data_IF_505720356705
#
_entry.id   IF_505720356705
#
_cell.length_a   1.000
_cell.length_b   1.000
_cell.length_c   1.000
_cell.angle_alpha   90.00
_cell.angle_beta   90.00
_cell.angle_gamma   90.00
#
_symmetry.space_group_name_H-M   'P 1'
#
loop_
_entity.id
_entity.type
_entity.pdbx_description
1 polymer ?
#
# COMPACT_ATOMS: atom_id res chain seq x y z
N UNK A 1 25.24 -23.33 -6.08
CA UNK A 1 24.95 -22.38 -5.10
C UNK A 1 24.38 -21.27 -6.15
N UNK A 2 22.89 -21.41 -6.82
CA UNK A 2 22.68 -19.64 -8.03
C UNK A 2 21.25 -19.34 -6.97
N UNK A 3 21.74 -18.18 -7.16
CA UNK A 3 20.46 -17.19 -6.90
C UNK A 3 20.05 -16.64 -7.83
N UNK A 4 18.68 -16.50 -7.79
CA UNK A 4 17.90 -16.04 -8.51
C UNK A 4 16.84 -14.73 -8.48
N UNK A 5 17.05 -13.83 -8.81
CA UNK A 5 16.42 -12.15 -8.15
C UNK A 5 15.08 -12.59 -9.65
N UNK A 6 13.55 -12.06 -9.12
CA UNK A 6 12.76 -11.24 -9.28
C UNK A 6 12.70 -10.35 -9.25
N UNK A 7 12.90 -9.18 -10.11
CA UNK A 7 12.26 -7.87 -9.60
C UNK A 7 11.03 -8.20 -10.17
N UNK A 8 9.78 -7.81 -9.37
CA UNK A 8 8.69 -7.01 -9.41
C UNK A 8 7.57 -5.71 -9.44
N UNK A 9 6.48 -5.70 -9.56
CA UNK A 9 6.10 -4.14 -8.70
C UNK A 9 5.04 -5.03 -7.83
N UNK A 10 4.93 -4.70 -6.70
CA UNK A 10 3.97 -4.91 -5.75
C UNK A 10 2.62 -4.71 -6.52
N UNK A 11 1.69 -5.74 -6.36
CA UNK A 11 0.34 -6.07 -6.99
C UNK A 11 0.13 -6.02 -8.21
N UNK A 12 0.99 -5.88 -9.17
CA UNK A 12 1.19 -6.20 -10.50
C UNK A 12 0.77 -7.90 -11.28
N UNK A 13 -0.36 -7.97 -12.20
CA UNK A 13 -0.87 -9.21 -12.22
C UNK A 13 -0.06 -9.65 -13.71
N UNK A 14 0.59 -9.06 -14.03
CA UNK A 14 1.34 -9.87 -15.47
C UNK A 14 2.88 -10.02 -14.63
N UNK A 15 3.61 -9.29 -13.78
CA UNK A 15 4.86 -9.99 -12.72
C UNK A 15 4.28 -11.23 -12.03
N UNK A 16 3.22 -11.32 -11.43
CA UNK A 16 2.70 -12.68 -10.79
C UNK A 16 2.65 -13.73 -11.22
N UNK A 17 2.02 -13.73 -12.96
CA UNK A 17 1.41 -14.83 -13.92
C UNK A 17 3.28 -15.12 -13.88
N UNK A 18 4.29 -14.36 -14.47
CA UNK A 18 5.31 -14.26 -14.80
C UNK A 18 6.16 -15.22 -13.74
N UNK A 19 5.83 -14.70 -12.04
CA UNK A 19 6.90 -15.28 -10.99
C UNK A 19 6.52 -16.78 -11.18
N UNK A 20 4.79 -16.52 -11.02
CA UNK A 20 4.82 -18.09 -11.07
C UNK A 20 5.12 -19.41 -12.23
N UNK A 21 5.15 -18.86 -13.26
CA UNK A 21 5.52 -19.55 -14.28
C UNK A 21 7.35 -19.27 -14.07
N UNK A 22 8.18 -18.51 -13.82
CA UNK A 22 9.26 -18.94 -13.41
C UNK A 22 9.84 -19.68 -12.33
N UNK A 23 8.91 -19.60 -11.35
CA UNK A 23 9.30 -20.68 -9.74
C UNK A 23 9.09 -21.85 -9.97
N UNK A 24 7.85 -21.98 -11.46
CA UNK A 24 7.48 -23.49 -12.05
C UNK A 24 8.87 -24.09 -11.94
N UNK A 25 9.29 -23.08 -13.14
CA UNK A 25 10.40 -23.50 -13.80
C UNK A 25 12.26 -24.00 -13.22
N UNK A 26 12.01 -23.06 -11.95
CA UNK A 26 13.23 -22.80 -11.32
C UNK A 26 13.26 -23.89 -10.52
N UNK A 27 11.92 -24.06 -9.89
CA UNK A 27 11.73 -25.25 -8.59
C UNK A 27 13.09 -25.33 -7.44
N UNK A 28 12.49 -23.75 -6.88
CA UNK A 28 13.68 -23.20 -5.63
C UNK A 28 13.69 -24.38 -4.68
N UNK A 29 14.80 -24.57 -3.53
CA UNK A 29 14.74 -24.87 -2.19
C UNK A 29 14.79 -24.29 -1.51
N UNK A 30 14.62 -22.74 -1.37
CA UNK A 30 13.94 -22.13 -0.11
C UNK A 30 13.38 -20.41 -1.22
N UNK A 31 12.54 -19.63 -0.41
CA UNK A 31 12.15 -18.61 -1.17
C UNK A 31 12.62 -17.72 -0.19
N UNK A 32 12.77 -16.55 -0.81
CA UNK A 32 13.34 -15.23 0.02
C UNK A 32 12.95 -13.92 -0.40
N UNK A 33 11.58 -13.52 0.01
CA UNK A 33 11.02 -12.36 -0.30
C UNK A 33 10.75 -11.25 0.39
N UNK A 34 10.76 -10.24 -0.16
CA UNK A 34 10.76 -8.36 0.45
C UNK A 34 9.31 -8.67 1.50
N UNK A 35 9.57 -8.40 2.44
CA UNK A 35 8.13 -8.46 3.32
C UNK A 35 9.05 -8.55 4.81
N UNK A 36 8.20 -7.76 6.04
CA UNK A 36 8.77 -7.72 7.44
C UNK A 36 9.03 -8.91 7.86
N UNK A 37 10.43 -9.40 8.94
CA UNK A 37 10.72 -10.85 8.80
C UNK A 37 9.66 -11.16 10.37
N UNK A 38 9.37 -9.48 11.19
CA UNK A 38 8.30 -9.88 12.27
C UNK A 38 7.49 -10.60 11.72
N UNK A 39 6.63 -10.85 10.85
CA UNK A 39 5.39 -11.39 10.42
C UNK A 39 5.33 -12.72 10.31
N UNK A 40 7.01 -13.38 10.31
CA UNK A 40 6.97 -14.66 10.07
C UNK A 40 6.46 -15.55 10.52
N UNK A 41 6.13 -15.60 11.87
CA UNK A 41 5.43 -16.45 12.70
C UNK A 41 4.00 -16.65 12.55
N UNK A 42 3.41 -15.63 11.75
CA UNK A 42 1.55 -15.55 11.26
C UNK A 42 1.61 -16.12 9.94
N UNK A 43 2.45 -16.43 8.81
CA UNK A 43 2.47 -16.78 7.53
C UNK A 43 1.96 -18.22 7.18
N UNK A 44 2.02 -18.87 8.51
CA UNK A 44 1.28 -20.44 8.20
C UNK A 44 -0.63 -20.28 7.86
N UNK A 45 -0.87 -19.35 8.54
CA UNK A 45 -2.28 -18.58 8.85
C UNK A 45 -2.58 -18.59 7.18
N UNK A 46 -1.52 -18.30 6.36
CA UNK A 46 -2.21 -17.88 4.73
C UNK A 46 -2.52 -19.05 4.18
N UNK A 47 -2.14 -19.96 4.75
CA UNK A 47 -2.47 -21.41 3.67
C UNK A 47 -3.86 -21.84 4.32
N UNK A 48 -4.37 -21.68 5.05
CA UNK A 48 -5.57 -21.62 5.06
C UNK A 48 -7.00 -21.19 4.48
N UNK A 49 -8.06 -21.90 3.95
CA UNK A 49 -8.82 -21.79 2.93
C UNK A 49 -9.77 -20.38 2.90
N UNK A 50 -10.28 -20.32 4.43
CA UNK A 50 -10.23 -18.72 4.34
C UNK A 50 -9.89 -17.97 4.52
N UNK A 51 -8.40 -17.81 4.44
CA UNK A 51 -7.35 -16.79 4.27
C UNK A 51 -7.68 -16.01 2.81
N UNK A 52 -8.57 -15.48 2.95
CA UNK A 52 -8.45 -14.75 1.22
C UNK A 52 -8.11 -13.57 1.00
N UNK A 53 -7.37 -12.99 -0.20
CA UNK A 53 -7.63 -11.43 -0.10
C UNK A 53 -8.28 -10.89 -0.26
N UNK A 54 -8.48 -9.25 -0.71
CA UNK A 54 -7.48 -8.56 0.01
C UNK A 54 -7.96 -8.59 1.53
N UNK A 55 -6.39 -9.19 1.99
CA UNK A 55 -6.08 -9.33 3.04
C UNK A 55 -4.51 -8.31 3.18
N UNK A 56 -4.43 -7.68 4.52
CA UNK A 56 -3.08 -6.94 4.64
C UNK A 56 -2.14 -7.76 6.25
N UNK A 57 -1.07 -7.89 6.15
CA UNK A 57 -0.55 -7.91 7.46
C UNK A 57 -0.06 -6.53 8.39
N UNK A 58 -0.72 -6.75 9.61
CA UNK A 58 -0.64 -5.54 10.42
C UNK A 58 0.73 -5.50 11.06
N UNK A 59 1.44 -4.87 11.46
CA UNK A 59 2.41 -4.64 12.38
C UNK A 59 2.56 -3.67 12.96
N UNK A 60 2.45 -3.77 14.44
CA UNK A 60 2.35 -2.67 15.53
C UNK A 60 3.10 -2.72 16.74
N UNK A 61 3.36 -1.79 17.41
CA UNK A 61 4.09 -1.99 18.64
C UNK A 61 2.84 -2.05 19.69
N UNK A 62 2.72 -2.86 20.66
CA UNK A 62 1.57 -3.17 21.46
C UNK A 62 1.12 -1.76 22.59
N UNK A 63 2.49 -1.12 22.84
CA UNK A 63 2.49 -0.20 23.81
C UNK A 63 1.94 1.25 23.14
N UNK A 64 2.02 1.32 21.81
CA UNK A 64 1.47 2.18 20.78
C UNK A 64 0.77 1.74 19.14
N UNK A 65 -0.02 1.59 19.67
CA UNK A 65 -0.85 1.10 18.13
C UNK A 65 -1.26 1.66 17.36
N UNK A 66 -1.72 2.55 17.33
CA UNK A 66 -1.47 3.96 16.31
C UNK A 66 -0.21 3.83 15.04
N UNK A 67 1.19 3.76 15.80
CA UNK A 67 1.87 3.76 15.04
C UNK A 67 1.69 2.27 14.30
N UNK A 68 0.99 1.52 13.62
CA UNK A 68 0.90 0.24 12.89
C UNK A 68 1.26 0.64 11.23
N UNK A 69 2.10 -0.48 10.54
CA UNK A 69 2.23 -0.44 9.37
C UNK A 69 1.62 -1.58 8.80
N UNK A 70 0.97 -1.66 7.36
CA UNK A 70 -0.05 -2.27 6.67
C UNK A 70 1.02 -3.16 4.96
N UNK A 71 0.85 -4.07 5.22
CA UNK A 71 1.41 -4.71 4.11
C UNK A 71 0.48 -5.64 3.11
N UNK A 72 -0.81 -5.09 2.56
CA UNK A 72 -1.68 -5.53 2.12
C UNK A 72 -0.96 -6.47 0.89
N UNK A 73 -2.08 -7.51 0.23
CA UNK A 73 -2.23 -8.40 -0.48
C UNK A 73 -3.49 -8.47 -1.52
N UNK A 74 -3.00 -8.79 -2.52
CA UNK A 74 -3.98 -9.56 -3.55
C UNK A 74 -3.59 -10.95 -4.04
N UNK A 75 -4.73 -11.45 -4.59
CA UNK A 75 -4.90 -12.86 -5.37
C UNK A 75 -3.79 -12.08 -6.62
N UNK A 76 -3.59 -11.39 -7.15
CA UNK A 76 -2.11 -10.82 -7.84
C UNK A 76 -1.29 -10.27 -7.60
N UNK A 77 -0.95 -9.97 -6.19
CA UNK A 77 0.50 -9.98 -5.50
C UNK A 77 1.80 -10.85 -6.02
N UNK A 78 2.29 -10.60 -6.36
CA UNK A 78 3.74 -11.62 -6.60
C UNK A 78 4.17 -12.03 -5.78
N UNK A 79 4.12 -11.30 -4.40
CA UNK A 79 4.47 -11.97 -2.78
C UNK A 79 3.70 -12.94 -2.82
N UNK A 80 2.35 -12.83 -2.49
CA UNK A 80 0.94 -13.70 -2.22
C UNK A 80 1.36 -14.61 -3.09
N UNK A 81 1.55 -14.94 -4.48
CA UNK A 81 1.78 -15.72 -5.23
C UNK A 81 3.16 -16.72 -4.77
N UNK A 82 4.20 -16.02 -4.25
CA UNK A 82 5.31 -16.92 -4.08
C UNK A 82 4.79 -17.49 -2.90
N UNK A 83 4.40 -16.69 -1.70
CA UNK A 83 4.06 -17.31 0.02
C UNK A 83 3.13 -18.50 -0.80
N UNK A 84 2.07 -18.97 -1.75
CA UNK A 84 0.96 -19.68 -1.80
C UNK A 84 1.83 -20.87 -2.64
N UNK A 85 3.02 -20.60 -3.26
CA UNK A 85 3.54 -21.43 -3.85
C UNK A 85 4.27 -22.42 -3.06
N UNK A 86 5.11 -21.26 -1.98
CA UNK A 86 5.99 -22.23 -1.44
C UNK A 86 4.98 -22.96 -0.11
N UNK A 87 4.42 -22.99 0.34
CA UNK A 87 3.04 -23.38 1.35
C UNK A 87 2.52 -24.92 0.75
N UNK A 88 2.49 -24.70 -0.90
CA UNK A 88 2.04 -25.65 -1.49
C UNK A 88 3.16 -26.89 -1.54
N UNK A 89 3.92 -26.19 -2.22
CA UNK A 89 5.66 -26.99 -2.25
C UNK A 89 5.94 -27.61 -1.39
N UNK A 90 5.62 -26.88 0.39
CA UNK A 90 6.34 -27.04 1.28
C UNK A 90 7.69 -26.54 1.22
N UNK A 91 7.85 -25.21 1.21
CA UNK A 91 9.25 -25.04 0.71
C UNK A 91 10.17 -23.99 1.82
N UNK A 92 10.76 -23.63 2.76
CA UNK A 92 11.28 -23.15 3.41
C UNK A 92 11.22 -21.13 2.50
N UNK A 93 10.59 -20.45 3.50
CA UNK A 93 10.31 -19.22 3.38
C UNK A 93 10.50 -18.26 4.09
N UNK A 94 11.58 -17.14 3.71
CA UNK A 94 11.78 -16.31 4.39
C UNK A 94 11.66 -14.99 4.20
N UNK A 95 10.85 -13.85 4.86
CA UNK A 95 11.01 -12.51 4.90
C UNK A 95 12.53 -11.92 4.63
N UNK A 96 12.57 -11.05 3.71
CA UNK A 96 14.02 -10.75 4.47
C UNK A 96 14.94 -9.65 3.86
N UNK A 97 13.39 -8.22 4.28
CA UNK A 97 13.51 -6.96 4.47
C UNK A 97 13.73 -6.31 5.69
N UNK A 98 14.27 -5.37 6.15
CA UNK A 98 14.55 -4.61 7.40
C UNK A 98 13.29 -4.81 8.69
N UNK A 99 13.54 -5.66 9.65
CA UNK A 99 12.55 -5.74 11.03
C UNK A 99 12.09 -4.48 10.75
N UNK A 100 10.52 -4.37 11.04
CA UNK A 100 10.00 -3.35 11.55
C UNK A 100 10.24 -3.40 13.21
N UNK A 101 10.68 -4.27 13.84
CA UNK A 101 11.18 -3.25 15.03
C UNK A 101 12.48 -2.41 15.02
N UNK A 102 13.21 -2.41 13.96
CA UNK A 102 13.69 -1.58 13.48
C UNK A 102 13.74 -0.41 13.21
N UNK A 103 12.96 -0.77 12.12
CA UNK A 103 12.14 0.84 11.21
C UNK A 103 11.53 1.72 12.26
N UNK A 104 10.70 1.30 12.79
CA UNK A 104 9.51 1.85 13.81
C UNK A 104 10.98 2.82 14.91
N UNK A 105 11.48 1.92 15.48
CA UNK A 105 12.43 2.19 16.31
C UNK A 105 12.96 3.87 16.01
N UNK A 106 13.43 3.73 14.77
CA UNK A 106 14.25 4.76 13.60
C UNK A 106 13.63 5.96 13.64
N UNK A 107 12.20 6.06 13.54
CA UNK A 107 10.98 6.66 13.34
C UNK A 107 10.90 7.26 15.10
N UNK A 108 11.09 6.64 16.06
CA UNK A 108 10.92 7.58 17.02
C UNK A 108 12.01 7.79 18.27
N UNK A 109 13.07 7.88 17.17
CA UNK A 109 13.85 9.17 17.98
C UNK A 109 13.74 10.69 17.15
N UNK A 110 13.47 11.45 18.28
CA UNK A 110 13.64 12.66 17.58
C UNK A 110 14.71 13.01 17.09
N UNK A 111 15.06 14.31 16.31
CA UNK A 111 15.92 14.32 15.87
C UNK A 111 17.28 15.62 16.92
N UNK A 112 17.25 14.80 17.81
CA UNK A 112 18.44 15.89 18.53
C UNK A 112 19.42 16.36 17.90
N UNK A 113 19.09 17.68 17.73
CA UNK A 113 20.69 18.13 17.75
C UNK A 113 21.53 18.39 16.37
N UNK A 114 21.25 19.82 16.05
CA UNK A 114 22.37 20.26 15.84
C UNK A 114 21.85 21.85 15.20
N UNK A 115 20.72 22.69 16.10
CA UNK A 115 20.78 23.71 15.94
C UNK A 115 21.75 24.15 16.43
N UNK A 116 23.57 25.10 15.85
CA UNK A 116 23.67 25.85 16.91
C UNK A 116 23.36 27.11 17.16
N UNK A 117 23.42 27.80 18.05
CA UNK A 117 23.05 29.36 18.46
C UNK A 117 23.48 30.12 17.56
N UNK A 118 23.05 30.51 16.72
CA UNK A 118 23.43 31.92 15.78
C UNK A 118 22.71 33.20 16.49
N UNK A 119 22.46 34.03 17.77
CA UNK A 119 21.61 34.97 18.06
C UNK A 119 21.17 36.16 17.04
N UNK A 120 19.75 35.94 17.32
CA UNK A 120 19.26 37.05 17.06
C UNK A 120 19.17 38.41 17.58
N UNK A 121 19.52 39.02 16.69
CA UNK A 121 19.49 40.53 17.38
C UNK A 121 18.20 41.39 17.65
N UNK A 122 18.71 41.89 19.42
CA UNK A 122 17.71 42.61 19.97
C UNK A 122 16.91 43.86 18.97
N UNK A 123 15.24 44.13 18.92
CA UNK A 123 15.01 45.61 19.02
C UNK A 123 13.53 45.43 20.07
N UNK A 124 13.37 46.37 20.51
CA UNK A 124 13.52 47.04 22.01
C UNK A 124 12.03 46.91 22.08
N UNK A 125 11.53 46.58 23.57
CA UNK A 125 10.53 47.11 24.22
C UNK A 125 10.37 48.49 24.14
N UNK A 126 8.54 48.38 23.76
CA UNK A 126 7.73 50.03 24.10
C UNK A 126 6.32 49.61 24.97
N UNK A 127 6.48 49.97 26.36
CA UNK A 127 5.62 50.08 27.78
C UNK A 127 5.16 51.21 27.54
N UNK A 128 3.33 50.54 28.19
CA UNK A 128 2.64 51.99 28.15
C UNK A 128 1.79 51.07 29.25
N UNK A 129 1.32 51.64 30.45
CA UNK A 129 1.13 51.34 31.76
C UNK A 129 -0.44 51.58 31.93
N UNK A 130 -1.25 50.55 32.29
CA UNK A 130 -2.82 51.21 33.34
C UNK A 130 -3.67 52.15 33.35
N UNK A 131 -5.09 51.82 34.07
CA UNK A 131 -5.36 50.64 35.12
C UNK A 131 -7.02 50.41 35.17
N UNK A 132 -7.35 49.66 36.20
CA UNK A 132 -8.05 49.08 36.54
C UNK A 132 -8.98 49.99 37.48
N UNK A 133 -10.37 50.27 37.89
CA UNK A 133 -10.82 49.52 39.23
C UNK A 133 -12.33 48.58 39.16
N UNK A 134 -12.99 48.11 40.03
CA UNK A 134 -13.98 47.33 40.79
C UNK A 134 -15.25 47.11 40.30
N UNK A 135 -15.66 45.90 41.08
CA UNK A 135 -16.76 45.42 41.86
C UNK A 135 -18.04 44.96 41.33
N UNK A 136 -18.16 43.70 41.59
CA UNK A 136 -19.26 42.94 42.54
C UNK A 136 -20.98 42.50 42.05
N UNK A 137 -21.43 41.75 42.45
CA UNK A 137 -23.13 41.14 42.68
C UNK A 137 -23.51 40.57 40.95
N UNK A 138 -24.50 39.79 41.10
CA UNK A 138 -24.85 38.66 41.99
C UNK A 138 -26.05 38.27 41.06
N UNK A 139 -26.73 36.78 42.02
CA UNK A 139 -27.90 36.30 41.59
C UNK A 139 -27.28 35.24 40.71
N UNK A 140 -28.09 33.81 41.15
CA UNK A 140 -28.64 32.70 40.82
C UNK A 140 -30.09 32.50 40.60
N UNK A 141 -31.33 31.80 40.73
CA UNK A 141 -30.81 30.51 40.06
C UNK A 141 -32.05 29.67 39.03
N UNK A 142 -32.19 28.42 38.31
CA UNK A 142 -33.21 27.37 38.81
C UNK A 142 -33.25 26.14 37.68
N UNK A 143 -33.13 25.39 38.52
CA UNK A 143 -33.43 23.87 38.47
C UNK A 143 -34.67 23.41 38.28
N UNK A 144 -35.14 21.86 37.64
CA UNK A 144 -35.02 20.65 37.32
C UNK A 144 -35.46 20.19 36.77
N UNK A 145 -35.43 19.01 36.27
CA UNK A 145 -36.26 17.74 35.65
C UNK A 145 -37.64 17.19 35.89
N UNK A 146 -38.67 16.07 35.49
CA UNK A 146 -37.54 14.71 35.44
C UNK A 146 -37.73 13.80 34.73
N UNK A 147 -37.45 12.60 34.78
CA UNK A 147 -37.23 11.34 34.00
C UNK A 147 -39.16 10.71 34.18
N UNK A 148 -39.32 9.34 33.92
CA UNK A 148 -39.79 8.23 33.71
C UNK A 148 -39.49 7.13 33.28
N UNK A 149 -39.96 5.94 33.54
CA UNK A 149 -38.78 4.69 33.59
C UNK A 149 -40.67 3.91 32.83
N UNK A 150 -39.71 2.64 32.46
CA UNK A 150 -40.48 1.16 32.37
C UNK A 150 -42.10 0.39 32.02
N UNK A 151 -42.35 -0.53 31.77
CA UNK A 151 -41.65 -2.08 31.41
C UNK A 151 -41.69 -3.03 30.73
N UNK A 152 -41.48 -3.97 30.93
CA UNK A 152 -41.21 -5.22 30.43
C UNK A 152 -42.44 -6.38 30.09
N UNK A 153 -42.22 -7.16 28.97
CA UNK A 153 -43.04 -8.60 29.06
C UNK A 153 -42.60 -9.75 27.98
N UNK A 154 -42.34 -10.79 28.21
CA UNK A 154 -41.67 -12.23 27.08
C UNK A 154 -43.00 -12.88 26.74
N UNK A 155 -42.92 -13.25 25.83
CA UNK A 155 -43.16 -14.54 25.30
C UNK A 155 -42.98 -15.21 23.57
N UNK A 156 -43.02 -16.77 23.58
CA UNK A 156 -41.99 -17.70 22.78
C UNK A 156 -42.95 -17.49 20.90
N UNK A 157 -42.24 -18.14 20.36
CA UNK A 157 -42.83 -18.98 19.13
C UNK A 157 -41.92 -19.42 17.54
N UNK A 158 -41.29 -19.86 17.14
CA UNK A 158 -40.46 -20.46 16.56
C UNK A 158 -41.29 -21.67 15.17
N UNK A 159 -40.70 -21.65 14.10
CA UNK A 159 -40.24 -21.04 13.15
C UNK A 159 -40.63 -20.37 12.09
N UNK A 160 -40.33 -19.61 11.32
CA UNK A 160 -40.69 -19.32 9.87
C UNK A 160 -39.29 -19.10 9.07
N UNK A 161 -39.37 -19.51 8.28
CA UNK A 161 -38.25 -19.82 6.93
C UNK A 161 -38.50 -18.12 6.24
N UNK A 162 -37.47 -17.53 6.53
CA UNK A 162 -37.33 -16.48 6.00
C UNK A 162 -35.80 -16.12 5.51
N UNK A 163 -36.64 -15.67 3.62
CA UNK A 163 -35.17 -15.43 3.20
C UNK A 163 -34.36 -13.78 3.48
N UNK A 164 -33.01 -14.01 3.90
CA UNK A 164 -32.36 -12.92 4.36
C UNK A 164 -32.16 -11.96 3.00
N UNK A 165 -32.58 -11.02 2.77
CA UNK A 165 -32.72 -9.58 1.91
C UNK A 165 -31.13 -8.69 2.84
N UNK A 166 -30.04 -9.14 2.39
CA UNK A 166 -29.23 -8.09 3.04
C UNK A 166 -29.53 -6.70 2.66
N UNK A 167 -30.01 -5.97 4.17
CA UNK A 167 -29.95 -4.57 3.60
C UNK A 167 -28.37 -4.00 3.84
N UNK A 168 -27.92 -2.94 3.52
CA UNK A 168 -26.70 -2.15 3.49
C UNK A 168 -27.15 -1.20 4.38
N UNK A 169 -26.83 -0.96 5.85
CA UNK A 169 -26.88 0.30 6.62
C UNK A 169 -26.64 -0.18 7.86
N UNK A 170 -25.84 -1.17 8.54
CA UNK A 170 -25.55 -1.25 9.59
C UNK A 170 -23.75 -1.55 9.81
N UNK A 171 -23.11 -0.40 10.88
CA UNK A 171 -21.76 -0.20 11.21
C UNK A 171 -21.48 -1.97 11.28
N UNK A 172 -19.95 -2.55 11.25
CA UNK A 172 -19.45 -3.53 11.24
C UNK A 172 -19.22 -3.49 12.28
N UNK A 173 -19.17 -4.55 12.88
CA UNK A 173 -18.79 -4.91 14.51
C UNK A 173 -17.26 -5.17 14.18
N UNK A 174 -16.41 -5.01 15.33
CA UNK A 174 -14.84 -5.01 14.44
C UNK A 174 -14.80 -6.66 14.36
N UNK A 175 -13.83 -6.94 13.87
CA UNK A 175 -13.08 -8.41 13.42
C UNK A 175 -12.98 -9.06 14.75
N UNK A 176 -12.66 -10.63 15.04
CA UNK A 176 -11.83 -10.98 15.60
C UNK A 176 -10.62 -10.83 16.01
N UNK A 177 -10.00 -10.57 16.95
CA UNK A 177 -8.39 -9.82 17.40
C UNK A 177 -8.30 -8.28 16.98
N UNK A 178 -9.90 -7.57 17.32
CA UNK A 178 -9.06 -5.84 17.16
C UNK A 178 -8.84 -5.89 18.54
N UNK A 179 -7.48 -4.84 18.36
CA UNK A 179 -7.40 -4.34 19.33
C UNK A 179 -8.28 -3.46 20.54
N UNK A 180 -8.07 -3.75 21.65
CA UNK A 180 -8.88 -3.15 22.84
C UNK A 180 -8.50 -1.45 22.61
N UNK A 181 -9.06 -0.67 22.31
CA UNK A 181 -8.94 0.53 22.87
C UNK A 181 -8.57 1.64 20.81
N UNK A 182 -8.67 0.80 19.89
CA UNK A 182 -8.95 1.02 18.54
C UNK A 182 -10.38 2.34 18.16
N UNK A 183 -10.46 3.36 18.14
CA UNK A 183 -11.51 4.04 17.32
C UNK A 183 -12.33 3.06 15.45
N UNK A 184 -13.08 2.94 15.82
CA UNK A 184 -13.80 2.19 14.54
C UNK A 184 -13.91 3.21 13.41
N UNK A 185 -13.54 4.14 13.82
CA UNK A 185 -13.76 5.16 12.78
C UNK A 185 -12.70 5.62 11.79
N UNK A 186 -11.20 5.05 12.31
CA UNK A 186 -9.76 4.88 12.14
C UNK A 186 -10.06 4.31 10.90
N UNK A 187 -11.23 3.61 9.52
CA UNK A 187 -11.30 3.31 8.59
C UNK A 187 -11.41 4.37 7.41
N UNK A 188 -11.21 5.58 7.83
CA UNK A 188 -12.22 6.50 6.98
C UNK A 188 -10.94 7.58 6.54
N UNK A 189 -10.03 7.61 7.32
CA UNK A 189 -9.38 8.91 6.87
C UNK A 189 -7.54 8.71 7.03
N UNK A 190 -7.02 8.42 5.37
CA UNK A 190 -5.61 8.71 5.60
C UNK A 190 -5.64 9.45 3.70
N UNK A 191 -5.15 10.42 3.59
CA UNK A 191 -4.91 11.08 2.66
C UNK A 191 -4.08 12.85 2.84
N UNK A 192 -3.06 12.69 3.34
CA UNK A 192 -2.16 13.61 2.59
C UNK A 192 -0.88 13.74 3.67
N UNK A 193 0.15 13.57 3.07
CA UNK A 193 1.60 13.70 2.42
C UNK A 193 2.24 12.17 1.79
N UNK A 194 3.38 13.28 1.50
CA UNK A 194 4.48 12.83 0.68
C UNK A 194 4.68 11.02 0.09
N UNK A 195 4.18 10.41 -0.46
CA UNK A 195 4.34 8.72 -1.01
C UNK A 195 5.70 8.20 -1.95
N UNK A 196 6.68 9.78 -1.82
CA UNK A 196 8.11 8.75 -2.31
C UNK A 196 8.94 8.28 -1.98
N UNK A 197 8.62 7.01 -0.74
CA UNK A 197 9.66 6.09 -0.78
C UNK A 197 8.65 4.96 0.08
N UNK A 198 8.62 3.01 0.13
CA UNK A 198 8.48 2.27 1.09
C UNK A 198 7.71 1.86 1.06
N UNK A 199 8.18 0.20 0.30
CA UNK A 199 7.38 -0.99 0.68
C UNK A 199 6.59 -0.98 2.41
N UNK A 200 5.65 -0.76 2.68
CA UNK A 200 5.33 -0.38 4.41
C UNK A 200 4.72 0.53 4.60
N UNK A 201 3.75 1.34 3.86
CA UNK A 201 3.74 2.94 4.06
C UNK A 201 2.64 2.90 5.38
N UNK A 202 3.64 3.93 6.15
CA UNK A 202 3.74 4.04 7.21
C UNK A 202 2.07 4.83 7.54
N UNK A 203 0.73 4.79 7.62
CA UNK A 203 -0.31 5.60 7.81
C UNK A 203 -0.24 6.37 9.44
N UNK A 204 0.76 7.20 8.92
CA UNK A 204 0.71 8.37 10.32
C UNK A 204 -0.03 8.97 10.41
N UNK A 205 -0.88 8.89 11.87
CA UNK A 205 -2.18 9.80 11.80
C UNK A 205 -1.83 10.96 12.40
N UNK A 206 -2.50 11.98 11.42
CA UNK A 206 -1.92 13.37 12.13
C UNK A 206 -3.07 13.93 12.61
N UNK A 207 -3.21 14.14 14.25
CA UNK A 207 -4.08 14.42 14.65
C UNK A 207 -3.58 16.01 15.31
N UNK A 208 -4.03 17.35 14.83
CA UNK A 208 -3.53 18.41 14.72
C UNK A 208 -4.06 19.66 13.98
N UNK A 209 -4.68 20.30 14.28
CA UNK A 209 -5.28 21.81 13.61
C UNK A 209 -6.07 22.03 12.98
N UNK A 210 -7.08 22.78 14.09
CA UNK A 210 -8.51 23.65 13.80
C UNK A 210 -8.44 24.58 12.84
N UNK A 211 -9.32 24.42 11.54
CA UNK A 211 -9.17 25.24 10.84
C UNK A 211 -10.73 25.12 10.14
N UNK A 212 -11.21 26.11 10.29
CA UNK A 212 -13.33 26.25 10.06
C UNK A 212 -12.90 26.14 8.42
N UNK A 213 -14.28 25.70 8.59
CA UNK A 213 -15.35 25.75 6.83
C UNK A 213 -15.55 26.94 6.25
N UNK A 214 -14.65 27.44 5.02
CA UNK A 214 -15.37 28.48 4.74
C UNK A 214 -17.20 28.08 3.92
N UNK A 215 -17.84 29.14 3.58
CA UNK A 215 -18.60 29.25 3.18
C UNK A 215 -18.99 29.03 1.41
N UNK A 216 -19.70 28.14 1.12
CA UNK A 216 -20.10 27.80 -0.39
C UNK A 216 -20.79 28.97 -0.77
N UNK A 217 -20.50 30.01 -1.36
CA UNK A 217 -21.07 30.82 -2.70
C UNK A 217 -20.29 30.47 -3.80
N UNK A 218 -20.54 29.47 -4.94
CA UNK A 218 -20.12 30.37 -6.85
C UNK A 218 -21.53 30.38 -7.04
N UNK A 219 -21.44 31.31 -7.91
CA UNK A 219 -22.47 31.34 -8.79
C UNK A 219 -21.95 30.96 -10.42
N UNK A 220 -23.22 30.59 -10.77
CA UNK A 220 -23.01 29.15 -12.06
C UNK A 220 -22.70 29.79 -13.36
N UNK A 221 -22.21 30.93 -13.37
CA UNK A 221 -22.23 31.82 -14.48
C UNK A 221 -20.41 32.75 -15.40
N UNK A 222 -19.55 32.24 -14.56
CA UNK A 222 -17.93 32.48 -14.37
C UNK A 222 -17.47 31.62 -15.44
N UNK A 223 -17.43 31.82 -16.90
CA UNK A 223 -16.51 31.15 -17.44
C UNK A 223 -15.11 31.47 -17.93
N UNK A 224 -14.16 30.50 -17.40
CA UNK A 224 -13.21 30.76 -16.76
C UNK A 224 -11.93 30.00 -17.58
N UNK A 225 -11.39 30.85 -18.94
CA UNK A 225 -10.53 29.98 -19.40
C UNK A 225 -9.33 29.41 -18.79
N UNK A 226 -9.80 27.37 -19.43
CA UNK A 226 -8.45 26.42 -19.08
C UNK A 226 -7.08 27.64 -19.21
N UNK A 227 -5.97 27.38 -18.29
CA UNK A 227 -4.92 27.70 -18.17
C UNK A 227 -4.41 26.30 -18.80
N UNK A 228 -3.51 26.43 -20.00
CA UNK A 228 -2.91 25.10 -20.19
C UNK A 228 -1.70 25.23 -19.23
N UNK A 229 -1.12 24.32 -18.46
CA UNK A 229 -0.39 24.17 -17.75
C UNK A 229 0.67 23.23 -17.99
N UNK A 230 1.14 23.34 -19.01
CA UNK A 230 2.31 22.24 -19.38
C UNK A 230 3.89 22.61 -18.64
N UNK A 231 3.70 22.48 -17.35
CA UNK A 231 4.97 22.08 -16.45
C UNK A 231 4.27 20.87 -15.57
N UNK A 232 4.77 19.96 -16.07
CA UNK A 232 5.22 18.90 -15.05
C UNK A 232 6.17 18.88 -14.43
N UNK A 233 6.25 18.88 -13.14
CA UNK A 233 7.12 18.59 -12.16
C UNK A 233 7.87 17.59 -12.14
N UNK A 234 9.07 17.53 -11.87
CA UNK A 234 9.93 16.69 -12.26
C UNK A 234 9.55 15.43 -11.69
N UNK A 235 9.11 14.25 -11.88
CA UNK A 235 9.00 13.22 -10.94
C UNK A 235 9.94 12.68 -10.77
N UNK A 236 10.75 12.09 -9.27
CA UNK A 236 11.60 12.10 -8.36
C UNK A 236 11.92 10.08 -8.95
N UNK A 237 10.95 9.61 -9.51
CA UNK A 237 10.80 8.41 -9.84
C UNK A 237 12.02 7.97 -10.80
N UNK A 238 13.23 6.83 -10.98
CA UNK A 238 14.03 6.37 -11.71
C UNK A 238 13.25 6.55 -13.16
N UNK A 239 12.34 5.78 -12.97
CA UNK A 239 11.25 5.22 -13.88
C UNK A 239 10.92 5.92 -15.32
N UNK A 240 10.81 6.87 -14.34
CA UNK A 240 10.54 8.63 -15.58
C UNK A 240 11.53 8.39 -16.49
N UNK A 241 12.66 8.45 -16.55
CA UNK A 241 13.57 8.14 -17.31
C UNK A 241 12.98 7.37 -18.31
N UNK A 242 13.25 6.05 -18.46
CA UNK A 242 12.87 4.85 -18.91
C UNK A 242 11.52 5.22 -19.74
N UNK A 243 10.81 5.59 -19.28
CA UNK A 243 9.49 6.35 -19.79
C UNK A 243 9.43 7.62 -21.23
N UNK A 244 10.48 8.34 -20.44
CA UNK A 244 10.70 9.42 -21.41
C UNK A 244 11.27 9.34 -22.41
N UNK A 245 12.02 8.13 -22.59
CA UNK A 245 13.20 8.29 -23.35
C UNK A 245 12.33 6.94 -24.11
N UNK A 246 11.68 6.49 -23.59
CA UNK A 246 10.69 5.54 -24.67
C UNK A 246 9.04 6.27 -25.01
N UNK A 247 9.28 7.76 -25.02
CA UNK A 247 8.29 8.56 -25.83
C UNK A 247 7.08 8.33 -24.63
N UNK A 248 7.33 7.85 -23.43
CA UNK A 248 5.98 8.28 -22.70
C UNK A 248 6.12 9.33 -21.75
N UNK A 249 5.10 9.88 -21.56
CA UNK A 249 4.60 10.99 -20.37
C UNK A 249 4.72 10.65 -19.19
N UNK A 250 3.92 9.23 -18.85
CA UNK A 250 3.86 8.67 -17.57
C UNK A 250 4.31 7.44 -17.50
N UNK A 251 5.73 6.98 -16.48
CA UNK A 251 6.24 6.28 -16.05
C UNK A 251 5.50 4.65 -15.57
N UNK A 252 4.41 5.02 -15.08
CA UNK A 252 3.12 3.86 -15.16
C UNK A 252 2.56 3.66 -15.86
N UNK A 253 2.24 4.30 -17.08
CA UNK A 253 2.15 4.04 -18.70
C UNK A 253 2.94 2.87 -18.74
N UNK A 254 4.06 3.52 -19.30
CA UNK A 254 5.25 2.62 -19.54
C UNK A 254 5.48 1.68 -18.95
N UNK A 255 5.44 1.11 -17.79
CA UNK A 255 5.35 0.09 -16.66
C UNK A 255 4.24 -1.20 -17.12
N UNK A 256 2.75 -0.46 -17.60
CA UNK A 256 1.39 -1.06 -17.70
C UNK A 256 1.51 -1.82 -18.50
N UNK A 257 2.28 -0.92 -19.74
CA UNK A 257 2.21 -1.82 -21.29
C UNK A 257 3.37 -2.57 -21.64
N UNK A 258 4.54 -2.26 -20.87
CA UNK A 258 5.76 -3.43 -21.20
C UNK A 258 6.28 -4.49 -20.46
N UNK A 259 5.17 -4.17 -19.02
CA UNK A 259 5.34 -5.17 -18.30
C UNK A 259 4.28 -6.19 -17.62
N UNK A 260 3.65 -5.39 -17.32
CA UNK A 260 1.85 -5.68 -16.81
C UNK A 260 0.96 -6.33 -17.71
N UNK A 261 1.13 -5.98 -18.75
CA UNK A 261 0.73 -6.25 -20.30
C UNK A 261 1.30 -7.13 -21.04
N UNK A 262 2.51 -7.72 -21.02
CA UNK A 262 3.23 -7.90 -22.00
C UNK A 262 2.66 -9.78 -21.68
N UNK A 263 2.61 -10.27 -23.15
CA UNK A 263 2.04 -11.75 -23.58
C UNK A 263 3.03 -12.41 -23.62
N UNK A 264 4.24 -12.33 -23.90
CA UNK A 264 5.48 -12.55 -23.67
C UNK A 264 6.20 -12.47 -22.85
N UNK A 265 6.47 -13.25 -22.13
CA UNK A 265 7.13 -13.39 -20.66
C UNK A 265 8.22 -13.86 -20.64
N UNK A 266 8.87 -14.55 -21.94
CA UNK A 266 10.42 -14.54 -22.05
C UNK A 266 11.47 -13.43 -21.67
N UNK A 267 11.87 -13.82 -21.08
CA UNK A 267 13.39 -12.95 -20.12
C UNK A 267 12.84 -11.73 -19.48
N UNK A 268 11.74 -11.62 -19.31
CA UNK A 268 10.84 -10.38 -18.30
C UNK A 268 12.30 -10.32 -16.80
N UNK A 269 12.42 -10.85 -16.24
CA UNK A 269 13.15 -10.27 -15.21
C UNK A 269 14.35 -9.98 -15.16
N UNK A 270 14.72 -10.38 -16.14
CA UNK A 270 16.26 -10.27 -17.05
C UNK A 270 16.02 -8.84 -17.69
N UNK A 271 15.15 -8.66 -18.47
CA UNK A 271 15.03 -7.25 -18.90
C UNK A 271 14.67 -6.12 -17.74
N UNK A 272 13.96 -6.68 -16.96
CA UNK A 272 13.73 -5.89 -15.37
C UNK A 272 15.02 -5.52 -14.81
N UNK A 273 15.74 -6.32 -14.64
CA UNK A 273 16.92 -5.98 -14.13
C UNK A 273 18.19 -5.74 -14.78
N UNK A 274 18.25 -5.52 -16.06
CA UNK A 274 19.04 -5.03 -16.83
C UNK A 274 18.35 -3.22 -16.92
N UNK A 275 17.20 -3.08 -16.84
CA UNK A 275 16.38 -1.42 -17.27
C UNK A 275 16.78 -0.86 -15.44
N UNK A 276 16.86 -1.86 -14.25
CA UNK A 276 16.97 -1.13 -13.06
C UNK A 276 18.93 -0.91 -12.67
N UNK A 277 18.98 -1.77 -13.54
CA UNK A 277 21.30 -1.76 -13.27
C UNK A 277 21.29 -0.59 -13.90
N UNK A 278 20.50 -0.23 -15.25
CA UNK A 278 20.90 1.48 -15.94
C UNK A 278 20.68 2.42 -15.22
N UNK A 279 19.24 2.10 -14.62
CA UNK A 279 18.79 3.57 -13.65
C UNK A 279 19.56 3.61 -12.86
N UNK A 280 20.19 2.40 -12.20
CA UNK A 280 20.73 2.23 -10.73
C UNK A 280 22.49 2.79 -11.02
N UNK A 281 23.22 2.94 -12.56
CA UNK A 281 24.72 2.88 -12.62
C UNK A 281 25.52 4.27 -11.94
N UNK A 282 24.42 5.20 -12.02
CA UNK A 282 24.50 6.56 -11.48
C UNK A 282 24.32 6.99 -10.00
N UNK A 283 23.33 6.39 -9.32
CA UNK A 283 22.69 6.64 -8.83
C UNK A 283 23.44 6.09 -7.38
N UNK A 284 23.43 6.88 -6.17
CA UNK A 284 23.52 6.48 -5.09
C UNK A 284 22.44 6.55 -4.17
N UNK A 285 22.17 5.39 -3.29
CA UNK A 285 21.09 5.13 -2.35
C UNK A 285 20.10 6.03 -2.20
N UNK A 286 18.90 5.87 -2.09
CA UNK A 286 17.90 7.07 -1.90
C UNK A 286 17.99 7.87 -0.60
N UNK A 287 18.39 6.75 0.24
CA UNK A 287 18.14 6.93 1.93
C UNK A 287 18.81 6.06 2.49
N UNK A 288 19.01 6.68 3.49
CA UNK A 288 19.88 5.77 4.64
C UNK A 288 19.17 4.40 4.57
N UNK A 289 17.59 5.04 5.10
CA UNK A 289 16.47 3.38 5.13
C UNK A 289 16.86 2.45 4.10
N UNK A 290 16.93 3.17 2.98
CA UNK A 290 17.18 2.01 1.84
C UNK A 290 17.83 1.11 1.61
N UNK A 291 19.55 2.37 2.12
CA UNK A 291 20.72 0.96 2.48
C UNK A 291 20.43 -0.14 3.50
N UNK A 292 19.93 0.08 4.52
CA UNK A 292 19.79 -0.63 5.83
C UNK A 292 19.07 -1.72 5.36
N UNK A 293 17.95 -1.36 4.71
CA UNK A 293 16.88 -2.21 3.67
C UNK A 293 17.81 -3.55 3.20
N UNK A 294 18.57 -3.26 2.09
CA UNK A 294 19.15 -3.83 0.93
C UNK A 294 20.35 -4.38 1.73
N UNK A 295 20.96 -3.61 2.62
CA UNK A 295 22.18 -4.59 4.04
C UNK A 295 21.37 -5.84 4.49
N UNK A 296 20.23 -5.65 4.76
CA UNK A 296 19.78 -6.61 5.56
C UNK A 296 19.03 -7.74 4.53
N UNK A 297 18.62 -7.43 3.13
CA UNK A 297 18.24 -8.13 2.03
C UNK A 297 19.28 -9.55 2.11
N UNK A 298 20.49 -8.63 1.67
CA UNK A 298 21.89 -9.49 1.35
C UNK A 298 22.49 -9.95 2.27
N UNK A 299 22.35 -9.60 3.75
CA UNK A 299 22.49 -10.63 4.56
C UNK A 299 21.82 -12.01 4.95
N UNK A 300 20.62 -12.11 5.22
CA UNK A 300 19.54 -12.91 4.29
C UNK A 300 20.18 -13.96 3.48
N UNK A 301 20.32 -13.09 2.58
CA UNK A 301 20.89 -14.11 1.43
C UNK A 301 22.02 -14.68 1.52
N UNK A 302 22.74 -14.89 2.19
CA UNK A 302 24.02 -14.87 2.32
C UNK A 302 23.98 -15.85 3.16
N UNK A 303 23.30 -15.74 4.33
CA UNK A 303 22.91 -16.83 5.40
C UNK A 303 22.36 -18.14 4.70
N UNK A 304 21.35 -18.01 3.80
CA UNK A 304 21.03 -19.10 3.20
C UNK A 304 21.65 -20.03 2.12
N UNK A 305 22.74 -18.92 1.86
CA UNK A 305 23.87 -19.72 0.95
C UNK A 305 24.76 -20.63 1.79
N UNK A 306 24.92 -19.89 2.95
CA UNK A 306 25.85 -20.20 4.35
C UNK A 306 25.24 -21.73 4.71
N UNK A 307 23.95 -22.09 4.68
CA UNK A 307 23.17 -22.94 5.09
C UNK A 307 22.82 -23.99 4.54
N UNK A 308 23.58 -24.01 3.07
CA UNK A 308 23.34 -25.25 1.90
C UNK A 308 22.49 -25.27 0.78
N UNK A 309 21.83 -24.03 0.60
CA UNK A 309 20.51 -24.08 -0.31
C UNK A 309 21.70 -23.79 -1.58
N UNK A 310 21.08 -24.22 -2.62
CA UNK A 310 21.50 -24.45 -4.11
C UNK A 310 20.60 -23.27 -4.85
N UNK A 311 19.21 -23.36 -4.94
CA UNK A 311 18.48 -22.39 -5.94
C UNK A 311 17.21 -21.84 -4.84
N UNK A 312 18.18 -20.71 -4.82
CA UNK A 312 17.96 -19.44 -3.67
C UNK A 312 16.89 -18.76 -4.92
N UNK A 313 15.88 -18.51 -4.47
CA UNK A 313 14.53 -17.97 -5.22
C UNK A 313 14.41 -16.51 -4.37
N UNK A 314 14.54 -15.63 -4.69
CA UNK A 314 14.84 -14.13 -4.75
C UNK A 314 13.74 -13.12 -4.77
N UNK A 315 12.54 -12.58 -4.20
CA UNK A 315 11.50 -11.66 -4.98
C UNK A 315 11.49 -10.72 -3.65
N UNK A 316 11.53 -9.57 -4.83
CA UNK A 316 11.56 -8.04 -4.31
C UNK A 316 11.28 -7.37 -5.49
N UNK A 317 10.72 -6.00 -4.85
CA UNK A 317 10.70 -4.61 -5.91
C UNK A 317 11.85 -4.88 -6.69
N UNK A 318 11.42 -4.33 -7.66
CA UNK A 318 12.51 -3.85 -8.83
C UNK A 318 13.77 -3.35 -8.74
N UNK A 319 13.61 -2.21 -7.66
CA UNK A 319 14.34 -1.35 -7.96
C UNK A 319 15.74 -1.87 -7.07
N UNK A 320 15.08 -3.29 -5.94
CA UNK A 320 16.26 -3.85 -4.97
C UNK A 320 17.41 -4.55 -6.04
N UNK A 321 16.35 -5.22 -6.90
CA UNK A 321 17.14 -6.38 -7.64
C UNK A 321 18.87 -5.86 -7.76
N UNK A 322 19.07 -4.82 -8.18
CA UNK A 322 20.66 -4.68 -8.90
C UNK A 322 21.37 -5.34 -8.05
N UNK A 323 21.14 -4.57 -6.38
CA UNK A 323 22.26 -4.76 -5.58
C UNK A 323 22.16 -6.34 -5.08
N UNK A 324 20.99 -6.79 -4.88
CA UNK A 324 21.06 -8.15 -4.39
C UNK A 324 21.47 -9.23 -5.73
N UNK A 325 22.05 -9.17 -6.70
CA UNK A 325 22.32 -9.86 -7.86
C UNK A 325 24.12 -9.78 -7.91
N UNK A 326 24.49 -8.44 -7.29
CA UNK A 326 26.02 -8.42 -6.79
C UNK A 326 26.24 -7.61 -5.82
N UNK A 327 26.15 -8.80 -4.83
CA UNK A 327 26.37 -8.34 -2.84
C UNK A 327 27.22 -7.65 -3.09
N UNK A 328 27.50 -6.42 -1.74
CA UNK A 328 28.91 -6.07 -2.18
C UNK A 328 29.66 -6.72 -0.84
N UNK A 329 30.47 -6.29 0.10
CA UNK A 329 31.12 -7.09 1.09
C UNK A 329 30.67 -7.19 1.98
N UNK A 330 30.45 -7.98 2.37
CA UNK A 330 29.36 -8.66 3.89
C UNK A 330 29.78 -7.82 5.43
N UNK A 331 30.90 -7.37 5.40
CA UNK A 331 31.74 -6.53 6.09
C UNK A 331 31.05 -5.26 6.08
N UNK A 332 30.52 -4.57 5.25
CA UNK A 332 30.04 -2.86 5.16
C UNK A 332 28.45 -3.23 5.50
N UNK A 333 27.45 -4.44 5.08
CA UNK A 333 26.28 -4.87 5.40
C UNK A 333 26.53 -5.11 7.09
N UNK A 334 27.54 -5.36 7.62
CA UNK A 334 27.41 -5.93 9.04
C UNK A 334 27.06 -4.39 9.74
N UNK A 335 28.80 -3.79 9.09
CA UNK A 335 28.61 -2.72 9.72
C UNK A 335 27.20 -1.40 9.94
N UNK A 336 26.79 -1.43 8.75
CA UNK A 336 25.05 -0.96 8.65
C UNK A 336 24.33 -1.34 9.53
N UNK A 337 23.91 -2.32 9.97
CA UNK A 337 23.21 -3.12 10.69
C UNK A 337 23.75 -2.80 11.84
N UNK A 338 24.93 -2.81 12.56
CA UNK A 338 25.58 -3.00 13.87
C UNK A 338 24.78 -1.62 15.19
N UNK A 339 24.72 -1.96 15.93
CA UNK A 339 23.84 -1.02 16.66
C UNK A 339 22.31 -0.66 16.94
N UNK A 340 21.64 -1.07 15.75
CA UNK A 340 20.52 -0.65 15.47
C UNK A 340 19.25 -0.89 16.80
N UNK A 341 18.33 -0.07 16.88
CA UNK A 341 17.96 -0.12 18.28
C UNK A 341 16.70 -0.90 17.53
N UNK A 342 16.10 -1.20 18.43
CA UNK A 342 14.63 -2.48 18.23
C UNK A 342 13.53 -1.72 19.57
N UNK A 343 12.26 -1.84 19.10
CA UNK A 343 11.75 -1.92 19.80
C UNK A 343 10.40 -2.92 19.37
N UNK A 344 9.88 -3.38 20.82
CA UNK A 344 8.64 -4.63 20.84
C UNK A 344 7.54 -4.32 19.33
N UNK A 345 7.69 -5.65 18.46
CA UNK A 345 6.22 -5.14 17.84
C UNK A 345 5.57 -6.48 17.94
N UNK A 346 3.97 -6.12 17.65
CA UNK A 346 3.17 -7.82 17.14
C UNK A 346 2.77 -7.75 15.64
N UNK A 347 2.36 -8.86 15.24
CA UNK A 347 2.05 -9.17 14.04
C UNK A 347 0.75 -9.83 13.65
N UNK A 348 -0.03 -9.19 12.60
CA UNK A 348 -0.77 -10.54 12.52
C UNK A 348 -1.86 -9.85 11.20
N UNK A 349 -2.63 -10.92 10.72
CA UNK A 349 -3.32 -10.78 9.29
C UNK A 349 -4.71 -9.90 9.68
N UNK A 350 -5.56 -9.11 9.02
CA UNK A 350 -6.64 -8.47 8.52
C UNK A 350 -7.20 -8.06 7.37
N UNK A 351 -8.35 -7.98 7.34
CA UNK A 351 -9.34 -7.98 6.51
C UNK A 351 -8.86 -6.14 5.73
N UNK A 352 -8.41 -6.44 4.20
CA UNK A 352 -8.10 -5.55 3.10
C UNK A 352 -9.44 -4.86 2.26
N UNK A 353 -9.59 -3.79 1.68
CA UNK A 353 -9.98 -3.63 1.13
C UNK A 353 -9.37 -2.76 -0.71
N UNK A 354 -9.90 -3.29 -1.54
CA UNK A 354 -9.38 -2.48 -2.98
C UNK A 354 -9.55 -1.14 -2.63
N UNK A 355 -10.72 0.15 -2.33
CA UNK A 355 -10.20 1.36 -1.62
C UNK A 355 -8.89 1.39 -0.96
N UNK A 356 -8.77 0.52 -0.17
CA UNK A 356 -7.99 1.06 0.58
C UNK A 356 -6.53 0.42 -0.05
N UNK A 357 -6.16 0.03 -1.01
CA UNK A 357 -4.81 -0.68 -2.06
C UNK A 357 -4.99 0.27 -2.71
N UNK A 358 -5.74 1.37 -3.24
CA UNK A 358 -5.63 2.90 -4.41
C UNK A 358 -5.06 3.37 -3.88
N UNK A 359 -4.34 3.63 -4.62
CA UNK A 359 -3.47 5.15 -4.58
C UNK A 359 -4.32 6.26 -3.74
N UNK A 360 -5.63 6.16 -4.10
CA UNK A 360 -6.47 7.17 -3.80
C UNK A 360 -6.62 7.41 -1.81
N UNK A 361 -5.90 6.09 -1.15
CA UNK A 361 -6.05 6.25 0.01
C UNK A 361 -4.53 6.16 0.42
N UNK A 362 -3.93 7.24 -0.64
CA UNK A 362 -1.99 7.16 0.01
C UNK A 362 -1.75 5.82 0.26
N UNK A 363 -1.58 5.00 -0.11
CA UNK A 363 -1.14 4.44 -0.05
C UNK A 363 0.02 4.29 -1.06
N UNK A 364 1.28 4.34 -0.78
CA UNK A 364 2.22 4.75 -1.80
C UNK A 364 2.31 3.78 -2.86
N UNK A 365 2.65 2.53 -2.22
CA UNK A 365 2.50 1.07 -2.72
C UNK A 365 1.28 0.24 -3.99
N UNK A 366 0.47 1.92 -3.68
CA UNK A 366 -0.78 0.94 -4.37
C UNK A 366 -0.99 0.75 -5.51
N UNK A 367 -2.53 0.70 -5.99
CA UNK A 367 -2.14 0.67 -7.76
C UNK A 367 -3.64 1.55 -8.32
N UNK A 368 -4.01 2.20 -9.30
CA UNK A 368 -4.56 2.95 -9.94
C UNK A 368 -5.80 1.91 -10.19
N UNK A 369 -6.42 1.05 -10.20
CA UNK A 369 -7.54 0.50 -10.41
C UNK A 369 -7.56 -1.06 -9.94
N UNK A 370 -7.21 -1.22 -8.28
CA UNK A 370 -7.38 -2.95 -7.71
C UNK A 370 -8.68 -3.44 -8.36
N UNK A 371 -10.11 -3.14 -8.50
CA UNK A 371 -10.79 -3.94 -9.34
C UNK A 371 -10.44 -4.23 -10.94
N UNK A 372 -10.12 -3.51 -11.95
CA UNK A 372 -9.49 -4.01 -13.13
C UNK A 372 -8.43 -4.98 -12.98
N UNK A 373 -6.90 -4.37 -12.02
CA UNK A 373 -6.20 -5.99 -12.30
C UNK A 373 -7.00 -7.42 -11.32
N UNK A 374 -7.49 -7.14 -10.22
CA UNK A 374 -8.84 -8.32 -9.93
C UNK A 374 -9.23 -8.81 -11.55
N UNK A 375 -10.09 -8.31 -11.80
CA UNK A 375 -10.56 -8.57 -13.06
C UNK A 375 -9.50 -9.41 -14.30
N UNK A 376 -8.31 -8.52 -14.71
CA UNK A 376 -7.64 -8.83 -15.54
C UNK A 376 -6.67 -10.40 -14.39
N UNK A 377 -6.96 -10.65 -13.63
CA UNK A 377 -5.82 -11.87 -12.94
C UNK A 377 -7.50 -12.62 -13.14
N UNK A 378 -8.72 -13.04 -12.51
CA UNK A 378 -9.49 -14.44 -12.72
C UNK A 378 -10.22 -14.51 -13.75
N UNK A 379 -10.19 -13.07 -15.11
CA UNK A 379 -10.90 -13.33 -16.21
C UNK A 379 -9.52 -13.76 -17.41
N UNK A 380 -9.41 -15.09 -17.41
CA UNK A 380 -8.43 -15.30 -18.57
C UNK A 380 -8.85 -15.12 -20.40
N UNK A 381 -10.04 -14.83 -20.46
CA UNK A 381 -10.25 -14.38 -21.78
C UNK A 381 -11.75 -13.32 -21.82
N UNK A 382 -11.61 -12.76 -23.05
CA UNK A 382 -12.94 -11.46 -23.52
C UNK A 382 -12.67 -10.53 -22.16
N UNK A 383 -11.47 -10.07 -21.74
CA UNK A 383 -11.70 -9.41 -21.00
C UNK A 383 -12.48 -8.14 -20.84
N UNK A 384 -12.10 -7.34 -22.20
CA UNK A 384 -13.34 -6.31 -22.35
C UNK A 384 -14.51 -6.36 -22.35
N UNK A 385 -15.28 -7.44 -22.64
CA UNK A 385 -16.45 -7.79 -22.81
C UNK A 385 -17.13 -8.06 -21.42
N UNK A 386 -16.52 -9.07 -20.52
CA UNK A 386 -16.70 -9.28 -19.43
C UNK A 386 -16.68 -8.52 -18.17
N UNK A 387 -15.64 -6.98 -18.31
CA UNK A 387 -15.30 -6.12 -17.73
C UNK A 387 -16.54 -4.78 -17.81
N UNK A 388 -17.09 -5.00 -19.67
CA UNK A 388 -18.11 -3.87 -19.75
C UNK A 388 -19.77 -4.29 -19.61
N UNK A 389 -19.78 -5.39 -19.48
CA UNK A 389 -21.05 -6.19 -18.81
C UNK A 389 -20.88 -5.98 -17.81
N UNK A 390 -20.14 -5.81 -16.97
CA UNK A 390 -20.60 -5.75 -15.47
C UNK A 390 -20.34 -4.07 -14.84
N UNK A 391 -19.83 -3.59 -15.71
CA UNK A 391 -20.53 -2.09 -15.61
C UNK A 391 -21.33 -1.44 -16.15
N UNK A 392 -22.07 -2.51 -16.74
CA UNK A 392 -23.44 -2.17 -17.40
C UNK A 392 -24.79 -2.73 -16.51
N UNK A 393 -24.24 -4.15 -15.42
CA UNK A 393 -25.15 -4.14 -14.77
C UNK A 393 -25.27 -3.51 -13.32
N UNK A 394 -23.60 -2.25 -13.03
CA UNK A 394 -23.92 -1.83 -12.32
C UNK A 394 -24.20 -0.68 -12.09
N UNK A 395 -24.17 -0.16 -13.53
CA UNK A 395 -25.05 0.93 -14.26
C UNK A 395 -26.63 1.02 -13.70
N UNK A 396 -27.30 -0.42 -14.27
CA UNK A 396 -28.67 -0.95 -14.51
C UNK A 396 -29.17 -0.72 -13.07
N UNK A 397 -28.08 -0.98 -12.22
CA UNK A 397 -28.78 -1.51 -10.78
C UNK A 397 -28.89 -0.09 -9.95
N UNK A 398 -28.12 1.43 -10.43
CA UNK A 398 -28.33 2.33 -10.31
C UNK A 398 -29.19 2.76 -11.00
N UNK A 399 -30.29 2.42 -11.89
CA UNK A 399 -30.88 3.01 -12.43
C UNK A 399 -30.85 3.52 -13.45
N UNK A 400 -29.52 3.27 -14.36
CA UNK A 400 -29.20 4.18 -15.44
C UNK A 400 -29.32 3.33 -16.76
N UNK A 401 -29.81 3.35 -17.17
CA UNK A 401 -30.39 2.76 -18.61
C UNK A 401 -28.78 2.22 -19.23
N UNK A 402 -28.70 1.16 -19.96
CA UNK A 402 -27.41 0.70 -20.38
C UNK A 402 -27.89 -0.56 -21.04
N UNK A 403 -28.16 -0.53 -22.50
CA UNK A 403 -28.65 -1.57 -23.26
C UNK A 403 -27.31 -2.06 -23.20
N UNK A 404 -27.83 -3.78 -24.25
CA UNK A 404 -26.86 -4.59 -24.81
C UNK A 404 -25.94 -4.03 -25.68
N UNK A 405 -26.83 -2.96 -26.57
CA UNK A 405 -25.86 -2.29 -27.54
C UNK A 405 -25.09 -1.27 -27.19
N UNK A 406 -25.13 -0.70 -26.28
CA UNK A 406 -24.23 0.25 -25.49
C UNK A 406 -22.70 -0.42 -25.48
N UNK A 407 -23.18 -1.88 -24.73
CA UNK A 407 -21.98 -3.04 -24.31
C UNK A 407 -21.16 -3.62 -26.10
N UNK A 408 -21.67 -3.45 -26.76
CA UNK A 408 -21.48 -3.79 -27.98
C UNK A 408 -20.18 -2.59 -28.12
N UNK A 409 -21.07 -1.84 -28.36
CA UNK A 409 -20.43 -0.32 -29.01
C UNK A 409 -19.12 -0.03 -28.46
N UNK A 410 -19.30 0.07 -26.79
CA UNK A 410 -18.09 0.08 -25.81
C UNK A 410 -16.77 -0.77 -26.46
N UNK A 411 -17.43 -2.29 -26.19
CA UNK A 411 -16.09 -2.79 -26.50
C UNK A 411 -15.52 -2.98 -27.61
N UNK A 412 -16.13 -2.48 -28.65
CA UNK A 412 -15.58 -2.14 -30.13
C UNK A 412 -14.75 -0.94 -30.05
N UNK A 413 -15.36 -0.30 -29.77
CA UNK A 413 -14.48 0.98 -29.45
C UNK A 413 -13.04 1.17 -28.50
N UNK A 414 -13.21 0.52 -27.39
CA UNK A 414 -12.17 0.02 -26.98
C UNK A 414 -10.74 -0.88 -27.56
N UNK A 415 -11.44 -1.79 -28.34
CA UNK A 415 -10.49 -2.71 -29.30
C UNK A 415 -10.50 -2.11 -30.32
N UNK A 416 -11.06 -1.17 -30.88
CA UNK A 416 -10.56 -0.07 -31.89
C UNK A 416 -9.16 0.84 -31.65
N UNK A 417 -9.38 1.55 -30.31
CA UNK A 417 -8.59 2.47 -29.73
C UNK A 417 -7.36 1.75 -29.12
N UNK A 418 -7.25 0.66 -28.92
CA UNK A 418 -6.01 -0.34 -28.46
C UNK A 418 -5.30 -0.69 -29.97
N UNK A 419 -5.91 -1.14 -30.89
CA UNK A 419 -5.23 -1.50 -32.02
C UNK A 419 -4.96 -0.21 -32.92
N UNK A 420 -5.59 1.01 -32.98
CA UNK A 420 -4.97 2.37 -33.30
C UNK A 420 -3.80 2.84 -32.50
N UNK A 421 -3.25 2.52 -31.76
CA UNK A 421 -2.54 2.65 -30.08
C UNK A 421 -1.39 1.48 -30.34
N UNK A 422 -1.41 0.55 -31.01
CA UNK A 422 -0.58 -0.96 -31.07
C UNK A 422 -0.44 -1.32 -29.72
N UNK A 423 -1.49 -0.89 -28.59
CA UNK A 423 -1.88 -1.58 -27.16
C UNK A 423 -2.38 -2.90 -27.47
N UNK A 424 -2.00 -3.85 -26.48
CA UNK A 424 -2.49 -5.48 -26.21
C UNK A 424 -4.04 -4.98 -25.44
N UNK A 425 -5.15 -5.92 -25.94
CA UNK A 425 -6.11 -6.04 -25.17
C UNK A 425 -5.78 -7.06 -24.08
#
# INVERSE_FOLDING_TARGET
MSIHVFGIRHHGPGCARCLRTALTALQPDIMLVEGPPDAQEVLSLAGDQEMQPPIALLIYPPDAPQQAVYYPFTHFSPEWQALQYALQEKLPFRFMDLPQSIQMALVSIPSTGSRKDIGSPCLPKGEVDTPNPHASSGNTPATPAPAETTPTDSQHTAPGNTRVSMVWGASPLPPPGHPQGMPLQWYERASQDDPSSIVGASLVGALGGQGGCPPNHADPNTAHAVPESTQAEPTDDPLALLAQAAGYTNHEQWWEQHIEQRRDMHNLFEGILEAMTALRADATPKSASEALREAYMRQTIRAAQKEGYQRIAVVCGAWHAPVLVNPGPAKADAALLAGLKKVKVEATWIPWTNSRLSYRSGYGAGVSSPGWYEHLWTVPDRITIHWLTRAAHLLREQGLDTSSANVIEAVRLSETLAALRDLPM
#
